data_IF_839792389799
#
_entry.id   IF_839792389799
#
_cell.length_a   1.000
_cell.length_b   1.000
_cell.length_c   1.000
_cell.angle_alpha   90.00
_cell.angle_beta   90.00
_cell.angle_gamma   90.00
#
_symmetry.space_group_name_H-M   'P 1'
#
loop_
_entity.id
_entity.type
_entity.pdbx_description
1 polymer ?
#
# COMPACT_ATOMS: atom_id res chain seq x y z
N UNK A 1 -16.35 -1.27 2.64
CA UNK A 1 -15.41 -1.77 3.54
C UNK A 1 -16.38 -2.52 4.56
N UNK A 2 -15.27 -3.56 4.27
CA UNK A 2 -15.88 -5.07 4.89
C UNK A 2 -16.15 -5.11 6.34
N UNK A 3 -14.89 -4.73 6.69
CA UNK A 3 -14.30 -4.31 8.38
C UNK A 3 -13.86 -2.90 8.58
N UNK A 4 -14.26 -2.81 10.12
CA UNK A 4 -13.71 -1.48 10.60
C UNK A 4 -12.21 -1.76 11.26
N UNK A 5 -11.66 -2.90 11.17
CA UNK A 5 -10.43 -2.85 12.00
C UNK A 5 -9.60 -4.34 11.09
N UNK A 6 -8.41 -4.34 11.27
CA UNK A 6 -7.28 -5.56 11.02
C UNK A 6 -7.29 -6.06 12.77
N UNK A 7 -7.82 -7.74 12.43
CA UNK A 7 -7.35 -8.26 13.71
C UNK A 7 -5.73 -8.54 13.05
N UNK A 8 -4.97 -8.50 14.44
CA UNK A 8 -3.43 -8.87 14.89
C UNK A 8 -3.26 -10.31 15.07
N UNK A 9 -1.79 -10.09 15.34
CA UNK A 9 -1.79 -12.05 15.52
C UNK A 9 -2.04 -12.09 16.84
N UNK A 10 -1.78 -11.40 17.86
CA UNK A 10 -2.47 -11.27 19.36
C UNK A 10 -3.48 -11.48 19.54
N UNK A 11 -4.51 -11.60 18.57
CA UNK A 11 -6.09 -11.41 18.35
C UNK A 11 -6.70 -9.95 18.83
N UNK A 12 -5.66 -9.26 18.81
CA UNK A 12 -5.47 -7.55 19.13
C UNK A 12 -6.58 -6.59 18.14
N UNK A 13 -7.24 -6.07 17.78
CA UNK A 13 -7.75 -5.64 16.39
C UNK A 13 -7.02 -4.04 16.58
N UNK A 14 -6.27 -3.54 15.29
CA UNK A 14 -6.11 -2.13 15.07
C UNK A 14 -7.13 -1.30 14.38
N UNK A 15 -7.77 -0.85 14.67
CA UNK A 15 -9.55 -0.27 14.17
C UNK A 15 -8.65 1.12 12.93
N UNK A 16 -9.17 0.41 12.00
CA UNK A 16 -9.09 1.50 10.59
C UNK A 16 -9.36 2.75 10.97
N UNK A 17 -8.63 4.19 10.16
CA UNK A 17 -9.47 5.63 10.21
C UNK A 17 -10.05 5.61 9.13
N UNK A 18 -11.50 5.29 9.26
CA UNK A 18 -12.20 6.26 7.74
C UNK A 18 -12.85 7.17 7.83
N UNK A 19 -12.33 8.12 7.15
CA UNK A 19 -12.85 10.13 7.09
C UNK A 19 -12.84 9.91 5.89
N UNK A 20 -14.26 9.93 5.59
CA UNK A 20 -14.88 10.50 4.13
C UNK A 20 -14.76 11.35 3.64
N UNK A 21 -14.11 12.84 4.51
CA UNK A 21 -13.91 13.42 4.04
C UNK A 21 -12.11 14.43 3.94
N UNK A 22 -11.76 13.72 3.83
CA UNK A 22 -10.15 13.79 3.62
C UNK A 22 -9.86 14.46 2.08
N UNK A 23 -9.18 15.27 1.99
CA UNK A 23 -8.75 15.77 0.41
C UNK A 23 -6.72 15.68 0.71
N UNK A 24 -6.60 14.61 -0.09
CA UNK A 24 -5.11 14.24 -0.56
C UNK A 24 -4.12 14.90 -1.14
N UNK A 25 -3.44 16.01 -0.99
CA UNK A 25 -2.70 17.11 -2.19
C UNK A 25 -0.92 16.48 -1.54
N UNK A 26 -0.71 17.14 -3.14
CA UNK A 26 0.63 16.66 -3.34
C UNK A 26 1.08 17.93 -4.25
N UNK A 27 2.30 18.64 -3.86
CA UNK A 27 3.10 19.76 -4.34
C UNK A 27 4.55 19.30 -4.40
N UNK A 28 4.69 19.85 -5.49
CA UNK A 28 6.36 19.35 -6.04
C UNK A 28 6.71 21.13 -6.32
N UNK A 29 7.46 21.43 -5.38
CA UNK A 29 8.35 22.58 -5.54
C UNK A 29 9.79 22.26 -6.45
N UNK A 30 10.36 23.28 -7.69
CA UNK A 30 11.25 22.72 -8.01
C UNK A 30 12.15 24.48 -8.16
N UNK A 31 13.21 24.55 -7.93
CA UNK A 31 13.98 25.19 -7.99
C UNK A 31 15.77 25.16 -8.76
N UNK A 32 16.16 26.55 -9.41
CA UNK A 32 17.73 26.17 -9.95
C UNK A 32 18.44 25.55 -9.20
N UNK A 33 19.41 24.57 -9.97
CA UNK A 33 20.51 24.05 -8.90
C UNK A 33 21.67 24.57 -8.90
N UNK A 34 22.47 23.75 -8.05
CA UNK A 34 23.84 24.04 -7.69
C UNK A 34 25.22 24.25 -9.25
N UNK A 35 25.09 25.15 -9.69
CA UNK A 35 26.58 24.54 -10.72
C UNK A 35 27.43 23.86 -10.56
N UNK A 36 27.72 22.68 -11.24
CA UNK A 36 28.74 21.60 -10.96
C UNK A 36 27.76 20.13 -9.70
N UNK A 37 26.70 20.65 -9.23
CA UNK A 37 26.15 19.57 -8.47
C UNK A 37 25.03 19.00 -8.77
N UNK A 38 23.71 19.58 -9.11
CA UNK A 38 22.59 19.59 -9.83
C UNK A 38 22.06 20.16 -11.13
N UNK A 39 21.76 19.81 -11.61
CA UNK A 39 20.97 20.94 -12.59
C UNK A 39 19.45 21.45 -12.48
N UNK A 40 18.39 20.90 -11.00
CA UNK A 40 17.69 21.27 -10.39
C UNK A 40 17.52 20.65 -8.83
N UNK A 41 16.99 21.27 -8.36
CA UNK A 41 16.59 21.33 -6.78
C UNK A 41 14.79 20.85 -7.17
N UNK A 42 14.27 19.63 -6.17
CA UNK A 42 13.02 19.45 -6.14
C UNK A 42 12.55 18.84 -5.13
N UNK A 43 11.71 19.34 -4.44
CA UNK A 43 10.92 18.27 -3.19
C UNK A 43 9.42 18.02 -3.59
N UNK A 44 8.72 16.79 -3.04
CA UNK A 44 7.59 16.65 -2.86
C UNK A 44 7.27 16.74 -1.57
N UNK A 45 5.86 17.81 -1.34
CA UNK A 45 5.19 17.88 -0.11
C UNK A 45 4.05 17.25 -0.27
N UNK A 46 3.40 15.93 0.71
CA UNK A 46 1.91 15.19 0.56
C UNK A 46 1.35 15.73 1.98
N UNK A 47 0.39 16.29 1.69
CA UNK A 47 -0.62 16.65 2.96
C UNK A 47 -1.84 15.60 2.62
N UNK A 48 -2.73 15.64 3.76
CA UNK A 48 -3.95 14.70 4.46
C UNK A 48 -4.62 16.07 4.90
N UNK A 49 -5.46 16.63 4.59
CA UNK A 49 -6.65 17.74 5.14
C UNK A 49 -7.77 17.39 5.25
N UNK A 50 -8.24 17.08 6.39
CA UNK A 50 -10.00 17.49 6.61
C UNK A 50 -10.90 18.32 6.23
N UNK A 51 -11.26 18.47 5.18
CA UNK A 51 -12.23 19.64 4.34
C UNK A 51 -13.20 20.27 4.88
N UNK A 52 -13.89 19.47 6.29
CA UNK A 52 -14.75 19.91 7.15
C UNK A 52 -14.46 21.38 7.65
N UNK A 53 -13.18 20.55 8.47
CA UNK A 53 -12.57 21.66 9.41
C UNK A 53 -10.82 22.33 8.96
N UNK A 54 -10.80 22.54 7.79
CA UNK A 54 -9.30 22.48 7.68
C UNK A 54 -8.14 21.76 8.25
N UNK A 55 -8.35 21.15 8.87
CA UNK A 55 -7.52 20.09 9.89
C UNK A 55 -6.32 19.48 8.80
N UNK A 56 -5.14 19.86 9.32
CA UNK A 56 -3.85 19.06 8.79
C UNK A 56 -3.69 17.90 9.59
N UNK A 57 -3.87 16.59 8.59
CA UNK A 57 -3.70 14.89 9.72
C UNK A 57 -2.23 15.30 9.37
N UNK A 58 -1.54 14.84 8.59
CA UNK A 58 -0.62 14.29 8.06
C UNK A 58 -0.45 15.10 6.92
N UNK A 59 1.68 15.08 7.03
CA UNK A 59 2.04 15.76 5.58
C UNK A 59 3.83 15.14 5.96
N UNK A 60 4.20 14.53 4.36
CA UNK A 60 5.38 14.18 4.62
C UNK A 60 6.09 15.11 3.02
N UNK A 61 7.46 15.19 3.53
CA UNK A 61 8.07 16.10 2.65
C UNK A 61 9.78 15.07 2.24
N UNK A 62 9.44 14.82 1.04
CA UNK A 62 10.49 14.03 0.14
C UNK A 62 11.52 14.96 -0.34
N UNK A 63 12.29 15.61 0.11
CA UNK A 63 13.77 16.10 -0.80
C UNK A 63 13.92 15.14 -1.81
N UNK A 64 14.53 15.98 -3.12
CA UNK A 64 14.60 15.09 -4.38
C UNK A 64 13.49 14.59 -5.46
N UNK A 65 12.80 14.57 -4.69
CA UNK A 65 11.05 14.15 -5.09
C UNK A 65 10.77 15.11 -6.09
N UNK A 66 10.14 14.39 -7.41
CA UNK A 66 9.11 15.04 -7.84
C UNK A 66 8.69 14.66 -9.11
N UNK A 67 8.55 14.95 -10.40
CA UNK A 67 8.19 14.62 -11.52
C UNK A 67 9.15 14.26 -12.32
N UNK A 68 9.11 13.40 -12.99
CA UNK A 68 10.06 12.73 -14.79
C UNK A 68 10.97 14.01 -14.87
N UNK A 69 9.59 14.25 -15.75
CA UNK A 69 9.90 15.82 -16.36
C UNK A 69 8.43 17.14 -16.14
N UNK A 70 8.58 17.96 -16.79
CA UNK A 70 8.18 19.14 -15.92
C UNK A 70 6.50 19.09 -16.61
N UNK A 71 5.27 18.95 -16.05
CA UNK A 71 4.01 18.91 -16.53
C UNK A 71 3.93 17.37 -16.66
N UNK A 72 4.76 16.28 -16.39
CA UNK A 72 4.76 15.01 -16.32
C UNK A 72 3.50 14.53 -15.59
N UNK A 73 2.49 13.61 -15.94
CA UNK A 73 1.78 13.18 -15.06
C UNK A 73 1.73 11.82 -13.36
N UNK A 74 3.31 11.69 -13.21
CA UNK A 74 3.81 10.66 -12.95
C UNK A 74 3.50 10.72 -10.98
N UNK A 75 2.83 11.84 -10.68
CA UNK A 75 2.99 11.77 -9.44
C UNK A 75 1.45 11.49 -8.99
N UNK A 76 1.19 10.36 -8.97
CA UNK A 76 -0.16 9.82 -8.66
C UNK A 76 -0.67 9.52 -7.38
N UNK A 77 -1.74 9.69 -6.84
CA UNK A 77 -2.19 9.31 -5.58
C UNK A 77 -3.71 8.70 -5.78
N UNK A 78 -3.48 7.05 -4.87
CA UNK A 78 -4.82 6.52 -4.78
C UNK A 78 -4.89 6.30 -3.94
N UNK A 79 -6.21 6.48 -3.20
CA UNK A 79 -6.86 6.46 -1.74
C UNK A 79 -7.96 5.49 -1.93
N UNK A 80 -7.79 4.45 -1.04
CA UNK A 80 -9.00 3.16 -0.58
C UNK A 80 -8.75 2.70 0.66
N UNK A 81 -10.50 3.08 1.14
CA UNK A 81 -10.78 2.60 2.66
C UNK A 81 -9.73 4.06 3.42
N UNK A 82 -8.97 2.75 4.01
CA UNK A 82 -8.14 3.40 5.37
C UNK A 82 -6.49 3.56 4.66
N UNK A 83 -6.26 3.27 3.52
CA UNK A 83 -4.94 3.47 2.98
C UNK A 83 -4.60 4.68 1.85
N UNK A 84 -3.86 5.03 1.76
CA UNK A 84 -3.10 5.52 0.83
C UNK A 84 -1.49 5.35 0.11
N UNK A 85 -1.80 5.40 -1.25
CA UNK A 85 -0.78 4.77 -1.95
C UNK A 85 -0.50 6.54 -3.11
N UNK A 86 0.79 7.00 -2.90
CA UNK A 86 1.23 8.08 -3.85
C UNK A 86 2.56 7.87 -4.16
N UNK A 87 2.71 8.62 -5.33
CA UNK A 87 3.98 8.35 -6.31
C UNK A 87 5.04 9.37 -6.36
N UNK A 88 5.89 9.38 -6.37
CA UNK A 88 6.91 10.29 -7.19
C UNK A 88 8.19 9.72 -7.44
N UNK A 89 9.31 10.45 -8.67
CA UNK A 89 10.29 9.87 -9.05
C UNK A 89 11.21 10.50 -8.01
N UNK A 90 11.98 10.17 -7.77
CA UNK A 90 12.61 10.21 -6.81
C UNK A 90 14.50 10.57 -7.79
N UNK A 91 14.87 12.01 -7.72
CA UNK A 91 15.94 12.23 -8.52
C UNK A 91 17.41 12.20 -7.73
N UNK A 92 17.74 11.79 -6.29
CA UNK A 92 18.75 11.42 -5.91
C UNK A 92 19.40 12.39 -5.21
N UNK A 93 20.31 12.45 -4.19
CA UNK A 93 20.47 13.35 -2.83
C UNK A 93 21.04 15.00 -4.24
N UNK A 94 21.56 14.61 -4.85
CA UNK A 94 21.85 16.30 -5.12
C UNK A 94 20.89 16.81 -6.07
N UNK A 95 19.33 16.39 -6.53
CA UNK A 95 18.52 17.52 -6.01
C UNK A 95 17.49 17.85 -5.22
N UNK A 96 18.30 16.89 -3.68
CA UNK A 96 17.64 17.50 -2.39
C UNK A 96 18.62 18.49 -1.90
N UNK A 97 19.93 19.08 -2.36
CA UNK A 97 20.74 19.43 -1.21
C UNK A 97 20.35 21.37 -1.03
N UNK A 98 19.39 22.01 -2.14
CA UNK A 98 19.15 23.14 -1.98
C UNK A 98 17.30 23.57 -2.47
N UNK A 99 16.62 23.53 -0.70
CA UNK A 99 15.56 24.52 -0.88
C UNK A 99 15.99 25.70 0.20
N UNK A 100 16.40 26.48 -0.22
CA UNK A 100 17.02 27.41 0.27
C UNK A 100 16.72 28.17 1.27
N UNK A 101 14.92 28.50 0.74
CA UNK A 101 13.99 28.96 1.53
C UNK A 101 12.76 28.34 2.48
N UNK A 102 12.85 27.03 2.52
CA UNK A 102 11.97 26.03 3.33
C UNK A 102 11.98 26.05 4.53
N UNK A 103 11.26 26.47 5.47
CA UNK A 103 11.71 26.83 6.87
C UNK A 103 11.95 25.20 7.93
N UNK A 104 10.99 24.06 7.06
CA UNK A 104 11.12 23.19 7.55
C UNK A 104 12.73 22.21 7.39
N UNK A 105 13.12 22.78 6.17
CA UNK A 105 14.53 22.21 5.74
C UNK A 105 16.19 22.18 6.73
N UNK A 106 15.54 23.76 7.00
CA UNK A 106 16.72 23.98 8.29
C UNK A 106 16.44 23.77 9.78
N UNK A 107 15.45 22.66 10.18
CA UNK A 107 15.21 22.34 11.13
C UNK A 107 15.44 20.86 11.10
N UNK A 108 16.01 20.15 9.96
CA UNK A 108 16.24 18.81 9.84
C UNK A 108 18.22 18.81 9.91
N UNK A 109 18.41 19.65 9.42
CA UNK A 109 19.99 19.72 8.98
C UNK A 109 20.55 20.68 9.63
N UNK A 110 20.13 21.02 10.93
CA UNK A 110 20.55 22.83 11.57
C UNK A 110 21.91 22.21 12.25
N UNK A 111 23.12 21.92 11.35
CA UNK A 111 24.56 22.56 11.81
C UNK A 111 24.55 24.00 11.37
N UNK A 112 24.20 24.24 12.86
CA UNK A 112 24.74 25.96 12.74
C UNK A 112 25.98 26.10 12.63
N UNK A 113 26.52 26.05 11.11
CA UNK A 113 27.56 27.01 10.85
C UNK A 113 27.93 28.24 11.90
N UNK A 114 28.91 28.04 13.03
CA UNK A 114 29.15 29.11 13.82
C UNK A 114 29.95 29.79 13.06
N UNK A 115 29.80 30.80 12.54
CA UNK A 115 30.76 31.84 11.69
C UNK A 115 31.79 32.15 12.83
N UNK A 116 33.12 31.46 12.29
CA UNK A 116 34.33 31.85 13.17
C UNK A 116 34.67 32.94 12.41
N UNK A 117 34.43 34.14 13.89
CA UNK A 117 35.05 35.69 13.89
C UNK A 117 36.95 35.42 13.97
N UNK A 118 37.42 36.01 13.15
CA UNK A 118 39.13 36.23 12.73
C UNK A 118 39.56 36.52 14.00
N UNK A 119 40.72 35.73 14.83
CA UNK A 119 41.38 36.64 15.66
C UNK A 119 40.71 35.68 17.30
N UNK A 120 41.46 34.67 17.64
CA UNK A 120 41.34 34.20 19.00
C UNK A 120 42.48 33.13 18.75
N UNK A 121 43.20 33.23 19.64
CA UNK A 121 44.56 32.54 19.53
C UNK A 121 44.49 30.81 20.60
N UNK A 122 45.09 30.14 20.34
CA UNK A 122 44.95 28.70 20.80
C UNK A 122 45.29 28.54 22.71
N UNK A 123 44.32 28.15 23.32
CA UNK A 123 44.89 27.60 24.35
C UNK A 123 44.16 26.75 24.93
N UNK A 124 44.44 25.80 25.41
CA UNK A 124 44.64 24.49 26.31
C UNK A 124 42.68 24.05 27.18
N UNK A 125 43.66 22.74 26.93
CA UNK A 125 42.04 22.10 28.30
C UNK A 125 40.89 21.10 27.87
N UNK A 126 41.12 20.29 27.22
CA UNK A 126 39.89 18.67 27.25
C UNK A 126 39.33 18.83 28.64
N UNK A 127 37.94 19.61 28.56
CA UNK A 127 37.27 19.14 29.56
C UNK A 127 36.15 17.88 29.08
N UNK A 128 36.26 16.71 29.51
CA UNK A 128 34.69 15.56 29.06
C UNK A 128 33.94 16.19 30.30
N UNK A 129 33.01 16.71 29.83
CA UNK A 129 31.66 16.73 29.93
C UNK A 129 30.02 17.79 29.72
N UNK A 130 29.78 17.22 28.62
CA UNK A 130 28.79 18.26 27.90
C UNK A 130 27.76 16.92 28.15
N UNK A 131 26.16 17.44 28.39
CA UNK A 131 25.67 16.15 28.62
C UNK A 131 24.30 16.04 27.69
N UNK A 132 23.66 14.85 27.84
CA UNK A 132 23.40 14.07 26.63
C UNK A 132 22.56 14.65 25.44
N UNK A 133 22.81 14.81 24.19
CA UNK A 133 21.72 15.32 23.42
C UNK A 133 20.45 14.32 23.55
N UNK A 134 19.37 14.88 24.30
CA UNK A 134 18.25 13.52 23.83
C UNK A 134 17.87 13.65 22.12
N UNK A 135 18.20 12.25 22.23
CA UNK A 135 17.89 11.04 21.08
C UNK A 135 16.49 10.98 20.19
N UNK A 136 15.96 12.01 20.34
CA UNK A 136 13.90 12.23 20.34
C UNK A 136 14.13 13.04 19.04
N UNK A 137 15.08 13.38 18.18
CA UNK A 137 14.77 13.92 17.14
C UNK A 137 14.65 12.49 15.82
N UNK A 138 13.84 12.47 14.95
CA UNK A 138 13.94 11.48 13.83
C UNK A 138 15.26 11.57 13.22
N UNK A 139 15.33 10.04 13.26
CA UNK A 139 17.07 10.70 11.90
C UNK A 139 16.72 11.27 10.67
N UNK A 140 17.94 12.12 10.13
CA UNK A 140 17.63 12.77 9.11
C UNK A 140 17.23 11.46 8.01
N UNK A 141 16.10 11.46 7.34
CA UNK A 141 15.61 10.53 6.36
C UNK A 141 16.75 10.86 5.43
N UNK A 142 17.57 9.64 5.03
CA UNK A 142 18.59 9.66 4.46
C UNK A 142 17.83 9.43 3.21
N UNK A 143 18.18 10.44 2.34
CA UNK A 143 17.64 10.31 0.92
C UNK A 143 18.36 9.68 0.13
N UNK A 144 18.01 8.22 -0.59
CA UNK A 144 18.27 7.15 -1.10
C UNK A 144 18.67 7.44 -2.59
N UNK A 145 20.02 7.14 -2.76
CA UNK A 145 20.94 7.89 -3.98
C UNK A 145 20.45 7.18 -5.22
N UNK A 146 19.79 5.80 -5.07
CA UNK A 146 19.42 5.39 -6.59
C UNK A 146 17.97 6.02 -6.96
N UNK A 147 18.26 6.56 -8.45
CA UNK A 147 17.20 7.05 -9.15
C UNK A 147 16.10 6.48 -9.59
N UNK A 148 14.95 6.82 -8.78
CA UNK A 148 13.71 5.41 -9.36
C UNK A 148 12.67 6.16 -9.05
N UNK A 149 11.48 5.60 -9.17
CA UNK A 149 9.99 5.43 -8.92
C UNK A 149 9.69 5.22 -7.90
N UNK A 150 9.37 6.19 -6.78
CA UNK A 150 9.10 5.28 -5.09
C UNK A 150 7.71 6.05 -4.89
N UNK A 151 7.05 4.50 -4.40
CA UNK A 151 5.65 4.68 -4.52
C UNK A 151 5.59 4.42 -2.65
N UNK A 152 5.15 5.68 -2.10
CA UNK A 152 5.03 5.41 -0.62
C UNK A 152 2.85 4.95 -0.42
N UNK A 153 3.27 4.18 0.68
CA UNK A 153 2.15 3.54 1.33
C UNK A 153 2.05 4.12 2.36
N UNK A 154 0.61 4.76 2.74
CA UNK A 154 0.26 5.00 3.49
C UNK A 154 -0.95 4.17 4.58
N UNK A 155 -0.85 3.55 5.89
CA UNK A 155 -1.85 3.04 6.42
C UNK A 155 -2.48 3.52 7.50
N UNK A 156 -3.72 3.86 7.59
CA UNK A 156 -4.19 4.86 8.44
C UNK A 156 -4.96 4.07 9.18
N UNK A 157 -4.84 4.45 10.82
CA UNK A 157 -5.63 3.94 12.22
C UNK A 157 -6.15 5.15 13.45
N UNK A 158 -6.77 4.48 13.94
CA UNK A 158 -7.95 4.94 15.05
C UNK A 158 -6.83 5.59 15.77
N UNK A 159 -5.92 4.45 16.32
CA UNK A 159 -4.49 4.63 17.23
C UNK A 159 -3.56 4.45 17.22
N UNK A 160 -2.54 4.65 17.88
CA UNK A 160 -1.17 4.12 17.88
C UNK A 160 -1.29 2.54 18.32
N UNK A 161 -1.83 2.16 19.52
CA UNK A 161 -1.74 1.00 19.52
C UNK A 161 -2.49 0.22 19.27
N UNK A 162 -2.83 -1.39 19.28
CA UNK A 162 -3.97 -2.05 19.06
C UNK A 162 -5.12 -1.64 20.10
N UNK A 163 -6.55 -2.03 20.08
CA UNK A 163 -7.83 -1.73 20.73
C UNK A 163 -8.53 -0.67 21.08
N UNK A 164 -7.66 0.42 20.46
CA UNK A 164 -7.62 2.20 20.89
C UNK A 164 -8.99 2.41 19.92
N UNK A 165 -10.22 2.09 20.01
CA UNK A 165 -11.15 2.72 19.32
C UNK A 165 -11.84 4.02 19.68
N UNK A 166 -12.19 4.80 19.07
CA UNK A 166 -13.06 6.08 19.13
C UNK A 166 -14.66 5.32 19.34
N UNK A 167 -15.02 5.99 20.66
CA UNK A 167 -16.03 5.50 20.98
C UNK A 167 -16.93 6.00 20.77
N UNK A 168 -17.08 6.58 18.79
CA UNK A 168 -18.66 7.10 18.49
C UNK A 168 -18.86 6.14 17.67
N UNK A 169 -20.25 6.26 17.84
CA UNK A 169 -21.29 5.35 16.89
C UNK A 169 -21.21 5.69 15.33
N UNK A 170 -21.03 7.04 15.52
CA UNK A 170 -21.28 7.65 13.90
C UNK A 170 -19.99 8.82 13.60
N UNK A 171 -19.83 8.43 12.74
CA UNK A 171 -18.66 9.43 12.47
C UNK A 171 -18.75 11.18 12.07
N UNK A 172 -18.04 11.98 12.30
CA UNK A 172 -18.14 13.29 12.75
C UNK A 172 -16.64 13.93 12.60
N UNK A 173 -16.39 14.84 11.85
CA UNK A 173 -15.18 15.60 11.25
C UNK A 173 -14.43 16.77 12.33
N UNK A 174 -15.24 17.28 13.36
CA UNK A 174 -15.73 18.17 14.05
C UNK A 174 -14.99 17.18 15.65
N UNK A 175 -14.79 16.14 15.79
CA UNK A 175 -14.91 15.20 17.11
C UNK A 175 -14.25 14.28 16.43
N UNK A 176 -13.69 14.08 15.47
CA UNK A 176 -12.37 13.16 14.81
C UNK A 176 -11.20 13.79 15.47
N UNK A 177 -10.46 12.60 15.99
CA UNK A 177 -9.28 12.46 16.46
C UNK A 177 -8.41 12.51 15.24
N UNK A 178 -7.38 13.07 15.46
CA UNK A 178 -6.19 13.20 14.27
C UNK A 178 -5.30 11.71 14.14
N UNK A 179 -5.57 10.44 12.94
CA UNK A 179 -4.91 9.23 12.35
C UNK A 179 -3.98 9.16 13.00
N UNK A 180 -3.49 7.81 13.48
CA UNK A 180 -2.05 7.19 13.67
C UNK A 180 -1.55 6.67 11.96
N UNK A 181 -0.79 7.45 11.66
CA UNK A 181 -0.46 7.07 10.26
C UNK A 181 0.85 6.31 10.16
N UNK A 182 0.88 4.78 9.50
CA UNK A 182 2.24 4.62 9.20
C UNK A 182 2.34 4.13 7.71
N UNK A 183 3.41 4.31 7.33
CA UNK A 183 3.83 4.86 6.56
C UNK A 183 5.54 3.62 5.66
N UNK A 184 5.47 3.61 4.57
CA UNK A 184 6.91 2.57 3.76
C UNK A 184 6.56 2.82 2.65
N UNK A 185 7.73 3.51 1.88
CA UNK A 185 8.34 3.70 0.86
C UNK A 185 8.59 2.43 0.24
N UNK A 186 8.75 2.29 -1.32
CA UNK A 186 8.65 0.69 -2.19
C UNK A 186 9.41 1.67 -3.67
N UNK A 187 10.28 0.85 -4.13
CA UNK A 187 10.47 1.51 -5.33
C UNK A 187 10.24 0.90 -6.50
N UNK A 188 9.90 1.25 -7.65
CA UNK A 188 9.41 0.76 -8.83
C UNK A 188 10.41 1.17 -9.97
N UNK A 189 10.54 -0.05 -10.93
CA UNK A 189 11.69 0.04 -11.92
C UNK A 189 11.59 1.29 -12.79
N UNK A 190 10.31 1.32 -13.23
CA UNK A 190 9.89 2.14 -14.18
C UNK A 190 9.06 3.25 -13.54
N UNK A 191 8.20 4.39 -15.01
CA UNK A 191 7.21 5.44 -14.51
C UNK A 191 5.88 4.80 -14.64
N UNK A 192 5.21 5.04 -14.01
CA UNK A 192 3.75 4.98 -13.62
C UNK A 192 2.81 5.74 -14.37
N UNK A 193 1.72 5.49 -15.24
CA UNK A 193 1.43 6.42 -15.90
C UNK A 193 -0.28 6.83 -15.22
N UNK A 194 -0.62 5.55 -14.57
CA UNK A 194 -1.88 5.45 -13.78
C UNK A 194 -1.76 4.36 -12.89
N UNK A 195 -3.07 4.49 -11.74
CA UNK A 195 -3.00 3.84 -11.17
C UNK A 195 -4.87 3.94 -10.47
N UNK A 196 -4.70 2.48 -10.32
CA UNK A 196 -6.23 2.07 -9.88
C UNK A 196 -6.03 0.63 -8.99
N UNK A 197 -7.44 0.78 -8.09
CA UNK A 197 -7.73 -0.33 -7.35
C UNK A 197 -8.87 -1.06 -7.95
N UNK A 198 -8.98 -2.68 -7.82
CA UNK A 198 -10.42 -2.92 -7.66
C UNK A 198 -11.30 -2.66 -6.88
N UNK A 199 -12.41 -3.35 -7.03
CA UNK A 199 -14.35 -3.09 -6.29
C UNK A 199 -14.77 -4.01 -5.82
N UNK A 200 -15.64 -4.91 -5.62
CA UNK A 200 -16.03 -6.11 -5.52
C UNK A 200 -17.23 -5.21 -4.53
N UNK A 201 -18.98 -6.29 -4.80
CA UNK A 201 -20.27 -5.55 -4.05
C UNK A 201 -19.62 -5.08 -2.70
N UNK A 202 -19.29 -5.67 -1.74
CA UNK A 202 -19.20 -5.88 -0.57
C UNK A 202 -17.93 -5.45 -0.28
N UNK A 203 -16.89 -5.59 -0.56
CA UNK A 203 -15.27 -5.09 -0.78
C UNK A 203 -14.43 -6.05 0.67
N UNK A 204 -15.20 -7.40 0.99
CA UNK A 204 -14.44 -8.67 1.19
C UNK A 204 -13.58 -9.04 1.26
N UNK A 205 -13.81 -9.76 -0.71
CA UNK A 205 -12.16 -10.19 -1.76
C UNK A 205 -10.84 -9.33 -1.42
N UNK A 206 -10.17 -9.56 -1.17
CA UNK A 206 -8.82 -9.14 -1.25
C UNK A 206 -8.64 -7.87 -2.42
N UNK A 207 -8.27 -6.81 -2.05
CA UNK A 207 -7.90 -5.97 -2.83
C UNK A 207 -6.53 -5.73 -3.72
N UNK A 208 -6.77 -5.38 -5.60
CA UNK A 208 -5.40 -5.45 -5.83
C UNK A 208 -5.11 -4.28 -6.83
N UNK A 209 -3.84 -3.73 -6.86
CA UNK A 209 -3.37 -2.48 -7.04
C UNK A 209 -3.08 -2.47 -8.43
N UNK A 210 -4.07 -1.50 -9.45
CA UNK A 210 -3.42 -2.12 -10.97
C UNK A 210 -3.15 -0.96 -11.55
N UNK A 211 -1.76 -0.81 -12.22
CA UNK A 211 -0.84 0.10 -12.42
C UNK A 211 -0.80 -0.12 -14.06
N UNK A 212 -0.97 1.05 -14.54
CA UNK A 212 -0.34 1.21 -15.96
C UNK A 212 1.37 1.39 -15.62
N UNK A 213 1.85 0.77 -16.67
CA UNK A 213 3.61 0.78 -16.23
C UNK A 213 3.86 0.32 -18.07
N UNK A 214 4.81 1.61 -18.59
CA UNK A 214 5.27 1.55 -19.89
C UNK A 214 3.48 1.16 -20.86
N UNK A 215 3.78 0.01 -21.35
CA UNK A 215 2.64 -0.90 -22.29
C UNK A 215 2.35 -1.79 -21.82
N UNK A 216 1.84 -1.73 -20.36
CA UNK A 216 1.49 -3.22 -19.98
C UNK A 216 0.73 -2.63 -18.44
N UNK A 217 -0.51 -3.88 -18.60
CA UNK A 217 -1.78 -3.26 -17.03
C UNK A 217 -0.87 -4.75 -16.20
N UNK A 218 -0.78 -3.65 -14.91
CA UNK A 218 0.02 -5.00 -13.40
C UNK A 218 -1.19 -4.74 -12.56
N UNK A 219 -1.28 -5.72 -12.22
CA UNK A 219 -2.53 -5.79 -11.10
C UNK A 219 -1.54 -6.64 -9.88
N UNK A 220 -1.20 -5.71 -9.16
CA UNK A 220 -0.38 -6.33 -7.64
C UNK A 220 -1.61 -6.33 -6.44
N UNK A 221 -1.70 -7.74 -5.56
CA UNK A 221 -1.97 -7.56 -4.62
C UNK A 221 -1.49 -6.70 -3.24
N UNK A 222 -2.85 -6.03 -2.88
CA UNK A 222 -2.61 -4.49 -1.95
C UNK A 222 -1.62 -5.00 -0.52
N UNK A 223 -1.73 -6.61 -0.08
CA UNK A 223 -0.85 -6.71 0.90
C UNK A 223 0.88 -6.72 0.64
N UNK A 224 1.39 -6.62 -0.98
CA UNK A 224 2.21 -5.95 -1.45
C UNK A 224 2.97 -4.68 -0.84
N UNK A 225 1.90 -3.76 -0.92
CA UNK A 225 1.87 -2.34 -0.32
C UNK A 225 1.71 -2.25 1.08
N UNK A 226 1.67 -3.24 2.00
CA UNK A 226 1.44 -3.04 3.45
C UNK A 226 2.54 -2.16 4.14
N UNK A 227 2.16 -0.78 5.18
CA UNK A 227 3.05 -0.34 4.92
C UNK A 227 3.40 -0.68 6.73
N UNK A 228 2.89 -1.70 7.42
CA UNK A 228 2.96 -2.48 8.01
C UNK A 228 4.40 -3.62 8.13
N UNK A 229 4.44 -4.54 7.11
CA UNK A 229 5.54 -5.14 6.31
C UNK A 229 6.74 -4.86 7.70
N UNK A 230 7.67 -5.45 7.83
CA UNK A 230 8.37 -5.66 8.64
C UNK A 230 10.04 -6.02 8.54
N UNK A 231 11.12 -5.61 8.36
CA UNK A 231 12.33 -6.20 8.13
C UNK A 231 12.51 -7.12 8.33
N UNK A 232 12.33 -7.59 9.58
CA UNK A 232 12.42 -9.24 10.17
C UNK A 232 11.00 -9.86 10.69
N UNK A 233 10.45 -11.07 10.30
CA UNK A 233 9.18 -11.51 10.36
C UNK A 233 8.99 -12.02 12.07
N UNK A 234 8.22 -11.33 13.16
CA UNK A 234 8.15 -12.04 14.11
C UNK A 234 7.50 -13.30 14.28
N UNK A 235 6.63 -13.73 15.16
CA UNK A 235 5.38 -14.93 15.10
C UNK A 235 3.90 -14.40 15.36
N UNK A 236 3.98 -13.20 15.55
CA UNK A 236 2.64 -12.55 15.78
C UNK A 236 2.21 -11.82 14.07
N UNK A 237 3.66 -11.73 13.15
CA UNK A 237 3.63 -11.11 11.51
C UNK A 237 3.32 -12.28 10.96
N UNK A 238 3.84 -12.81 11.46
CA UNK A 238 3.59 -14.37 10.22
C UNK A 238 2.18 -15.06 10.84
N UNK A 239 1.55 -14.62 11.98
CA UNK A 239 0.11 -14.86 11.98
C UNK A 239 -0.84 -14.26 11.31
N UNK A 240 -0.35 -12.78 11.40
CA UNK A 240 -0.69 -12.13 10.16
C UNK A 240 -0.45 -12.16 8.68
N UNK A 241 -0.07 -13.29 8.68
CA UNK A 241 0.58 -13.44 7.27
C UNK A 241 1.41 -12.12 6.24
N UNK A 242 1.85 -11.60 6.97
CA UNK A 242 2.95 -10.56 7.06
C UNK A 242 3.73 -10.67 5.70
N UNK A 243 3.99 -9.59 4.36
CA UNK A 243 4.97 -10.10 4.16
C UNK A 243 6.53 -9.52 4.55
N UNK A 244 7.63 -10.33 4.62
CA UNK A 244 8.71 -9.18 4.93
C UNK A 244 9.65 -7.93 3.89
N UNK A 245 9.39 -6.89 4.76
CA UNK A 245 9.42 -5.41 3.64
C UNK A 245 10.86 -5.64 2.79
N UNK A 246 10.77 -5.94 1.57
CA UNK A 246 11.44 -5.18 0.74
C UNK A 246 11.06 -4.31 -0.36
N UNK A 247 12.19 -3.02 -0.24
CA UNK A 247 11.96 -2.08 -1.08
C UNK A 247 11.61 -2.42 -2.62
N UNK A 248 12.06 -3.05 -3.14
CA UNK A 248 12.21 -3.53 -4.57
C UNK A 248 10.91 -4.05 -4.82
N UNK A 249 9.84 -3.98 -5.84
CA UNK A 249 8.41 -4.21 -5.87
C UNK A 249 9.00 -5.29 -6.60
N UNK A 250 9.26 -6.70 -6.67
CA UNK A 250 9.37 -7.22 -7.65
C UNK A 250 8.45 -7.86 -8.37
N UNK A 251 8.23 -7.48 -9.56
CA UNK A 251 6.74 -7.89 -10.15
C UNK A 251 6.84 -9.07 -10.98
N UNK A 252 6.20 -9.86 -10.98
CA UNK A 252 6.20 -11.18 -11.79
C UNK A 252 5.11 -11.41 -12.96
N UNK A 253 5.57 -12.30 -14.16
CA UNK A 253 4.82 -11.89 -15.32
C UNK A 253 3.25 -12.36 -15.27
N UNK A 254 3.13 -12.82 -13.78
CA UNK A 254 1.32 -13.44 -13.57
C UNK A 254 0.61 -12.53 -13.22
N UNK A 255 1.14 -11.29 -13.08
CA UNK A 255 1.21 -10.19 -12.37
C UNK A 255 0.23 -9.33 -13.56
N UNK A 256 0.97 -9.44 -14.46
CA UNK A 256 0.51 -8.86 -15.95
C UNK A 256 -0.34 -9.15 -16.65
N UNK A 257 -2.03 -7.85 -16.50
CA UNK A 257 -2.96 -8.54 -16.77
C UNK A 257 -3.52 -8.10 -18.05
N UNK A 258 -2.56 -7.71 -18.76
CA UNK A 258 -2.76 -7.61 -20.42
C UNK A 258 -1.88 -8.61 -21.44
N UNK A 259 -1.19 -9.40 -20.40
CA UNK A 259 -0.19 -10.59 -21.35
C UNK A 259 0.32 -10.59 -22.08
N UNK A 260 0.27 -10.46 -23.92
CA UNK A 260 0.96 -10.21 -24.53
C UNK A 260 0.71 -9.01 -25.28
N UNK A 261 -0.48 -8.08 -24.84
CA UNK A 261 -1.10 -7.37 -25.53
C UNK A 261 -0.41 -6.26 -25.08
N UNK A 262 0.61 -5.27 -25.60
CA UNK A 262 0.67 -4.01 -25.21
C UNK A 262 -0.51 -2.78 -25.53
N UNK A 263 -0.52 -2.06 -24.29
CA UNK A 263 -1.24 -1.38 -24.21
C UNK A 263 -1.15 0.05 -23.88
N UNK A 264 -1.31 0.72 -24.79
CA UNK A 264 -0.50 2.43 -24.72
C UNK A 264 -0.79 3.43 -24.04
N UNK A 265 -0.31 4.31 -22.99
CA UNK A 265 -1.25 5.75 -23.01
C UNK A 265 -2.21 6.16 -22.34
N UNK A 266 -2.24 4.87 -20.89
CA UNK A 266 -3.32 5.02 -20.36
C UNK A 266 -3.05 5.79 -19.42
N UNK A 267 -4.48 6.69 -19.11
CA UNK A 267 -4.24 7.83 -18.17
C UNK A 267 -5.19 7.80 -17.23
N UNK A 268 -6.29 6.99 -17.12
CA UNK A 268 -7.28 6.50 -15.74
C UNK A 268 -7.75 5.03 -16.01
N UNK A 269 -7.78 4.27 -14.73
CA UNK A 269 -7.96 2.84 -14.37
C UNK A 269 -9.17 3.24 -13.70
N UNK A 270 -10.08 2.71 -13.99
CA UNK A 270 -11.56 2.51 -13.36
C UNK A 270 -12.50 1.30 -12.99
N UNK A 271 -12.73 0.82 -11.89
CA UNK A 271 -12.94 -0.67 -11.20
C UNK A 271 -14.36 -0.43 -11.01
N UNK A 272 -15.69 -1.26 -11.41
CA UNK A 272 -17.03 -0.96 -10.72
C UNK A 272 -17.17 -2.50 -10.12
N UNK A 273 -18.21 -2.93 -9.38
CA UNK A 273 -18.77 -3.86 -9.03
C UNK A 273 -19.35 -5.29 -9.81
N UNK A 274 -19.01 -6.41 -9.58
CA UNK A 274 -20.52 -7.30 -10.68
C UNK A 274 -21.08 -7.40 -9.31
N UNK A 275 -22.44 -8.77 -9.60
CA UNK A 275 -23.11 -9.18 -8.63
C UNK A 275 -22.30 -10.22 -7.70
N UNK A 276 -21.70 -10.52 -8.17
CA UNK A 276 -20.41 -11.55 -7.47
C UNK A 276 -19.29 -11.14 -6.99
N UNK A 277 -19.61 -11.46 -5.54
CA UNK A 277 -18.61 -10.70 -4.22
C UNK A 277 -17.11 -11.00 -4.99
N UNK A 278 -16.96 -12.21 -5.41
CA UNK A 278 -15.43 -13.22 -5.79
C UNK A 278 -14.87 -12.05 -7.09
N UNK A 279 -15.44 -11.03 -7.81
CA UNK A 279 -14.96 -10.48 -8.65
C UNK A 279 -15.71 -9.18 -9.61
N UNK A 280 -14.82 -8.60 -9.38
CA UNK A 280 -14.82 -7.00 -10.19
C UNK A 280 -14.33 -7.32 -11.96
N UNK A 281 -15.02 -5.66 -12.47
CA UNK A 281 -14.45 -5.03 -13.42
C UNK A 281 -13.58 -4.44 -13.31
N UNK A 282 -12.22 -4.33 -14.45
CA UNK A 282 -11.66 -3.53 -14.58
C UNK A 282 -12.15 -2.70 -15.70
N UNK A 283 -11.93 -1.32 -15.68
CA UNK A 283 -11.46 -0.55 -17.10
C UNK A 283 -10.75 0.57 -17.09
N UNK A 284 -9.21 0.34 -18.10
CA UNK A 284 -7.78 1.27 -18.39
C UNK A 284 -8.15 1.84 -19.62
N UNK A 285 -8.61 3.16 -19.75
CA UNK A 285 -8.81 3.68 -20.65
C UNK A 285 -7.68 4.90 -20.65
N UNK A 286 -7.45 5.48 -22.26
CA UNK A 286 -6.30 6.85 -22.48
C UNK A 286 -6.53 6.67 -24.15
N UNK A 287 -5.15 6.39 -24.49
CA UNK A 287 -5.43 6.48 -26.01
C UNK A 287 -5.50 5.16 -26.36
N UNK A 288 -5.13 3.94 -25.86
CA UNK A 288 -6.00 2.55 -25.53
C UNK A 288 -6.98 2.50 -24.52
N UNK A 289 -7.79 1.21 -25.07
CA UNK A 289 -8.46 0.52 -24.07
C UNK A 289 -8.48 -0.20 -23.65
N UNK A 290 -8.34 -0.87 -22.09
CA UNK A 290 -8.11 -2.48 -21.91
C UNK A 290 -9.12 -2.78 -20.61
N UNK A 291 -10.12 -4.21 -20.88
CA UNK A 291 -10.78 -4.06 -20.06
C UNK A 291 -10.47 -5.82 -20.02
N UNK A 292 -10.51 -6.01 -18.45
CA UNK A 292 -10.33 -7.32 -17.68
C UNK A 292 -11.37 -7.29 -16.71
N UNK A 293 -11.76 -8.85 -16.21
CA UNK A 293 -12.38 -8.94 -15.04
C UNK A 293 -11.33 -9.13 -13.92
N UNK A 294 -11.01 -9.03 -12.77
CA UNK A 294 -10.35 -8.85 -11.80
C UNK A 294 -10.78 -9.92 -10.57
N UNK A 295 -10.41 -10.75 -10.38
CA UNK A 295 -10.76 -11.79 -9.57
C UNK A 295 -9.31 -11.97 -8.31
N UNK A 296 -9.55 -10.73 -7.46
CA UNK A 296 -7.97 -11.27 -6.61
C UNK A 296 -7.89 -12.60 -5.41
N UNK A 297 -8.99 -12.36 -5.38
CA UNK A 297 -9.05 -14.02 -3.69
C UNK A 297 -9.38 -15.11 -4.67
N UNK A 298 -9.66 -15.17 -6.17
CA UNK A 298 -9.68 -16.09 -7.04
C UNK A 298 -11.29 -16.43 -6.89
N UNK A 299 -11.98 -17.18 -7.86
CA UNK A 299 -13.95 -17.31 -7.93
C UNK A 299 -14.15 -18.35 -6.78
N UNK A 300 -14.40 -17.88 -5.78
CA UNK A 300 -14.67 -18.47 -4.20
C UNK A 300 -15.93 -19.09 -4.35
N UNK A 301 -17.14 -17.72 -4.67
CA UNK A 301 -18.59 -18.08 -5.30
C UNK A 301 -18.83 -18.39 -6.31
N UNK A 302 -17.91 -18.77 -7.53
CA UNK A 302 -18.28 -19.86 -8.57
C UNK A 302 -17.69 -21.28 -7.89
N UNK A 303 -18.33 -22.38 -8.86
CA UNK A 303 -17.56 -23.44 -9.16
C UNK A 303 -16.27 -23.05 -10.31
N UNK A 304 -15.47 -24.15 -9.85
CA UNK A 304 -14.01 -23.87 -10.46
C UNK A 304 -14.43 -24.48 -11.47
N UNK A 305 -14.18 -23.81 -13.17
CA UNK A 305 -14.19 -24.14 -14.80
C UNK A 305 -13.89 -25.78 -14.75
N UNK A 306 -12.68 -26.12 -14.17
CA UNK A 306 -12.18 -27.35 -14.43
C UNK A 306 -12.85 -28.86 -13.36
N UNK A 307 -14.27 -28.48 -12.66
CA UNK A 307 -14.76 -29.14 -11.92
C UNK A 307 -15.02 -30.29 -12.51
N UNK A 308 -14.93 -31.64 -12.31
CA UNK A 308 -15.15 -33.02 -12.51
C UNK A 308 -16.97 -33.37 -12.39
N UNK A 309 -18.05 -33.00 -12.93
CA UNK A 309 -18.84 -33.43 -12.90
C UNK A 309 -18.69 -34.83 -12.94
N UNK A 310 -18.19 -35.38 -13.96
CA UNK A 310 -18.41 -36.34 -14.10
C UNK A 310 -17.92 -37.34 -12.94
N UNK A 311 -16.56 -37.16 -12.33
CA UNK A 311 -16.29 -37.59 -11.27
C UNK A 311 -17.36 -37.78 -10.20
N UNK A 312 -18.10 -36.82 -9.54
CA UNK A 312 -19.26 -36.52 -9.37
C UNK A 312 -20.54 -37.19 -9.19
N UNK A 313 -20.77 -37.62 -10.52
CA UNK A 313 -21.65 -38.41 -11.12
C UNK A 313 -21.26 -40.09 -10.76
N UNK A 314 -20.19 -40.25 -10.90
CA UNK A 314 -19.72 -41.80 -10.75
C UNK A 314 -19.44 -41.96 -9.46
N UNK A 315 -19.26 -41.37 -8.64
CA UNK A 315 -19.28 -41.66 -6.96
C UNK A 315 -20.53 -41.77 -6.73
N UNK A 316 -21.53 -40.85 -6.48
CA UNK A 316 -23.06 -40.80 -6.40
C UNK A 316 -23.39 -42.63 -6.78
N UNK A 317 -23.11 -43.08 -8.05
CA UNK A 317 -23.85 -43.87 -8.55
C UNK A 317 -23.11 -45.33 -7.94
N UNK A 318 -21.24 -44.97 -8.00
CA UNK A 318 -20.69 -46.19 -7.13
C UNK A 318 -21.16 -46.50 -5.63
N UNK A 319 -21.62 -45.18 -4.84
CA UNK A 319 -22.29 -44.97 -3.31
C UNK A 319 -23.22 -45.88 -3.63
N UNK A 320 -24.61 -45.38 -4.21
CA UNK A 320 -25.82 -45.78 -4.48
C UNK A 320 -25.67 -47.77 -4.39
N UNK A 321 -24.76 -48.03 -5.43
CA UNK A 321 -24.84 -49.06 -5.70
C UNK A 321 -24.21 -50.08 -4.38
N UNK A 322 -22.93 -49.78 -3.83
CA UNK A 322 -22.64 -50.19 -3.05
C UNK A 322 -23.46 -50.51 -2.04
N UNK A 323 -24.24 -49.32 -1.76
CA UNK A 323 -25.43 -49.23 -0.46
C UNK A 323 -26.43 -50.18 -0.49
N UNK A 324 -27.02 -50.36 -1.77
CA UNK A 324 -28.07 -51.54 -2.33
C UNK A 324 -27.07 -53.20 -2.17
N UNK A 325 -25.93 -53.24 -2.18
CA UNK A 325 -25.36 -54.62 -1.77
C UNK A 325 -24.85 -54.42 -0.36
N UNK A 326 -24.60 -53.83 0.18
CA UNK A 326 -24.55 -53.88 1.52
C UNK A 326 -25.83 -54.26 2.27
N UNK A 327 -27.15 -52.98 2.13
CA UNK A 327 -27.99 -53.60 2.40
C UNK A 327 -28.60 -55.32 2.04
N UNK A 328 -28.42 -55.36 1.51
CA UNK A 328 -29.10 -57.01 0.52
C UNK A 328 -27.94 -58.18 1.55
N UNK A 329 -26.66 -58.01 1.89
CA UNK A 329 -25.40 -58.71 2.58
C UNK A 329 -26.26 -58.56 4.26
N UNK A 330 -26.04 -57.32 4.67
CA UNK A 330 -26.91 -57.17 6.20
C UNK A 330 -28.38 -58.13 6.14
N UNK A 331 -29.49 -57.65 5.33
CA UNK A 331 -30.71 -58.47 5.51
C UNK A 331 -30.45 -59.66 5.57
N UNK A 332 -29.71 -60.58 4.57
CA UNK A 332 -29.45 -61.74 4.93
C UNK A 332 -28.71 -62.32 6.20
N UNK A 333 -27.48 -61.29 6.70
CA UNK A 333 -26.95 -61.81 7.83
C UNK A 333 -28.17 -61.57 9.01
N UNK A 334 -28.82 -60.71 8.87
CA UNK A 334 -29.84 -60.95 9.89
C UNK A 334 -30.93 -61.84 10.04
N UNK A 335 -31.10 -62.26 8.75
CA UNK A 335 -32.12 -62.80 8.91
C UNK A 335 -31.88 -64.45 9.26
N UNK A 336 -30.39 -64.73 9.11
CA UNK A 336 -29.40 -66.44 9.16
C UNK A 336 -29.22 -65.85 11.06
N UNK A 337 -29.15 -64.87 11.95
CA UNK A 337 -28.86 -64.57 13.15
C UNK A 337 -30.18 -65.11 13.69
N UNK A 338 -31.23 -64.36 13.10
CA UNK A 338 -32.88 -64.67 13.59
C UNK A 338 -33.32 -65.66 13.96
N UNK A 339 -32.88 -66.65 12.41
CA UNK A 339 -33.36 -67.65 12.59
C UNK A 339 -32.19 -69.01 12.93
N UNK A 340 -31.21 -68.35 13.82
CA UNK A 340 -30.66 -69.35 14.97
C UNK A 340 -31.31 -69.36 16.42
#
# INVERSE_FOLDING_TARGET
VASLGKVLGDRSVHYKYLNPNVLYVSTEARGPGVSGVSAFTSAVRFYMIDVVTGALYYEALHPGGGTTARGARDMLIHATGHSVLYTYWNHGPEAAELLPDDPLYVMVNGRKRRRKRLGEEDGAAADASAPGANSDSPPPTAIPDTRSFEVVSLDLFEGAKPDERLTQATFSSYQAQRPHVQARAFTFSRPLQAVGSTRTLHGITAEEVVWAQDDSIIGTPRAMWDARRPLTLSNDDKEEMLMPYRPSADIGAQNVRSYSRHVVGIETIMATTTRLESTGLVFCFGLDMFFFRANPSKTFDLLAEDFSYGGLIATIVLLYVGIRMAEAAATRKRLELNWR
#
